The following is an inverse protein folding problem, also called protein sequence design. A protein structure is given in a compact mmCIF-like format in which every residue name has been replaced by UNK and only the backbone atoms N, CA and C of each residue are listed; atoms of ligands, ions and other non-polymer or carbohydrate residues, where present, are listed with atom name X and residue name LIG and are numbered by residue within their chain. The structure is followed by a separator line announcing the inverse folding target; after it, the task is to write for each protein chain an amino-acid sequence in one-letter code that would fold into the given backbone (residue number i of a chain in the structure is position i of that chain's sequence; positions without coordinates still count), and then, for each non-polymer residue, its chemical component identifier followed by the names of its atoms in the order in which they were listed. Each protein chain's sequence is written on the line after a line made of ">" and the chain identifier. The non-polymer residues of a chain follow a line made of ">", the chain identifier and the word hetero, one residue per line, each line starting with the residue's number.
data_IF_901525007408
#
_entry.id   IF_901525007408
#
_cell.length_a   1.000
_cell.length_b   1.000
_cell.length_c   1.000
_cell.angle_alpha   90.00
_cell.angle_beta   90.00
_cell.angle_gamma   90.00
#
_symmetry.space_group_name_H-M   'P 1'
#
loop_
_entity.id
_entity.type
_entity.pdbx_description
1 polymer ?
#
# COMPACT_ATOMS: atom_id res chain seq x y z
N UNK A 1 -38.70 -8.97 0.15
CA UNK A 1 -36.80 -9.41 0.22
C UNK A 1 -36.71 -9.61 1.42
N UNK A 2 -36.95 -8.24 1.76
CA UNK A 2 -36.10 -8.27 3.58
C UNK A 2 -37.25 -8.35 4.69
N UNK A 3 -38.64 -7.88 4.60
CA UNK A 3 -39.23 -8.82 5.16
C UNK A 3 -39.86 -10.11 4.74
N UNK A 4 -39.30 -10.33 3.90
CA UNK A 4 -39.88 -12.04 3.50
C UNK A 4 -38.84 -12.84 5.01
N UNK A 5 -37.68 -12.37 4.82
CA UNK A 5 -36.02 -12.94 5.00
C UNK A 5 -36.40 -12.94 6.85
N UNK A 6 -37.00 -11.73 7.13
CA UNK A 6 -37.04 -11.51 8.47
C UNK A 6 -38.60 -12.29 9.06
N UNK A 7 -39.39 -12.52 8.18
CA UNK A 7 -40.57 -13.61 8.78
C UNK A 7 -40.23 -15.39 8.52
N UNK A 8 -39.30 -15.60 7.67
CA UNK A 8 -38.66 -16.75 7.39
C UNK A 8 -38.21 -16.96 9.11
N UNK A 9 -37.71 -16.29 9.43
CA UNK A 9 -36.69 -16.08 10.90
C UNK A 9 -37.36 -16.13 12.25
N UNK A 10 -38.42 -15.36 11.77
CA UNK A 10 -39.00 -15.48 12.70
C UNK A 10 -40.11 -17.08 13.43
N UNK A 11 -40.55 -17.26 12.09
CA UNK A 11 -41.49 -18.80 11.77
C UNK A 11 -40.23 -19.60 12.68
N UNK A 12 -38.71 -19.57 12.14
CA UNK A 12 -37.96 -20.57 11.95
C UNK A 12 -37.36 -20.76 13.42
N UNK A 13 -37.06 -19.71 14.32
CA UNK A 13 -35.62 -19.31 15.74
C UNK A 13 -36.65 -18.54 16.58
N UNK A 14 -37.89 -18.21 16.60
CA UNK A 14 -38.65 -17.09 17.22
C UNK A 14 -38.27 -15.44 17.74
N UNK A 15 -38.88 -14.90 17.92
CA UNK A 15 -38.74 -13.43 18.18
C UNK A 15 -37.37 -12.88 19.22
N UNK A 16 -37.30 -13.92 19.81
CA UNK A 16 -35.89 -13.31 21.66
C UNK A 16 -35.07 -14.54 21.16
N UNK A 17 -34.65 -14.55 19.66
CA UNK A 17 -33.49 -15.40 19.49
C UNK A 17 -32.60 -14.09 18.39
N UNK A 18 -31.23 -14.57 19.25
CA UNK A 18 -30.10 -13.22 18.95
C UNK A 18 -30.30 -12.97 17.11
N UNK A 19 -30.12 -14.06 16.35
CA UNK A 19 -30.32 -13.56 14.92
C UNK A 19 -31.81 -13.14 14.59
N UNK A 20 -32.74 -12.82 15.00
CA UNK A 20 -34.00 -12.36 14.96
C UNK A 20 -34.10 -10.85 15.54
N UNK A 21 -33.32 -10.99 16.54
CA UNK A 21 -32.84 -9.59 16.88
C UNK A 21 -32.46 -8.68 16.22
N UNK A 22 -31.00 -9.02 15.63
CA UNK A 22 -30.29 -8.52 15.03
C UNK A 22 -30.95 -8.37 13.53
N UNK A 23 -31.52 -9.25 13.37
CA UNK A 23 -32.29 -8.93 11.95
C UNK A 23 -33.50 -7.58 11.99
N UNK A 24 -34.11 -7.47 13.17
CA UNK A 24 -35.05 -5.97 13.43
C UNK A 24 -34.32 -5.14 13.69
N UNK A 25 -33.41 -5.20 14.61
CA UNK A 25 -32.35 -4.19 14.68
C UNK A 25 -31.60 -3.56 13.84
N UNK A 26 -31.47 -4.20 12.77
CA UNK A 26 -30.61 -3.96 10.88
C UNK A 26 -31.73 -3.17 10.28
N UNK A 27 -33.18 -3.69 10.60
CA UNK A 27 -34.14 -2.92 9.91
C UNK A 27 -34.25 -1.27 10.33
N UNK A 28 -34.02 -1.10 11.53
CA UNK A 28 -34.83 -0.42 12.16
C UNK A 28 -33.54 0.89 11.91
N UNK A 29 -33.11 0.54 11.21
CA UNK A 29 -31.26 1.62 10.99
C UNK A 29 -31.32 2.40 9.39
N UNK A 30 -32.88 1.16 8.75
CA UNK A 30 -32.57 1.59 7.10
C UNK A 30 -33.40 2.75 6.84
N UNK A 31 -34.79 3.46 8.07
CA UNK A 31 -35.26 4.87 7.85
C UNK A 31 -34.38 6.10 7.84
N UNK A 32 -33.05 5.75 8.39
CA UNK A 32 -32.08 6.45 8.57
C UNK A 32 -31.26 7.41 7.85
N UNK A 33 -30.90 6.08 6.32
CA UNK A 33 -30.15 5.53 5.71
C UNK A 33 -30.88 6.48 4.23
N UNK A 34 -32.20 6.37 3.93
CA UNK A 34 -33.15 7.31 3.02
C UNK A 34 -32.86 8.56 2.60
N UNK A 35 -33.04 9.14 3.55
CA UNK A 35 -33.54 10.61 3.57
C UNK A 35 -32.44 11.59 3.70
N UNK A 36 -30.95 11.51 3.34
CA UNK A 36 -30.15 12.62 3.01
C UNK A 36 -29.91 13.02 1.64
N UNK A 37 -30.17 14.43 1.38
CA UNK A 37 -29.59 14.23 -0.13
C UNK A 37 -27.95 14.55 -0.42
N UNK A 38 -27.64 13.76 -1.33
CA UNK A 38 -26.48 13.76 -1.53
C UNK A 38 -25.78 14.76 -1.97
N UNK A 39 -25.29 15.84 -0.83
CA UNK A 39 -24.82 16.77 -1.31
C UNK A 39 -23.45 16.17 -1.13
N UNK A 40 -22.65 15.92 -2.57
CA UNK A 40 -21.16 15.13 -2.10
C UNK A 40 -20.08 16.23 -1.44
N UNK A 41 -20.01 16.48 -0.58
CA UNK A 41 -18.68 16.86 0.30
C UNK A 41 -17.78 15.02 0.61
N UNK A 42 -16.76 14.69 -0.49
CA UNK A 42 -15.80 14.23 -0.56
C UNK A 42 -15.23 14.21 1.21
N UNK A 43 -15.84 12.90 1.88
CA UNK A 43 -15.37 12.81 3.24
C UNK A 43 -14.00 12.70 3.34
N UNK A 44 -13.00 13.37 4.35
CA UNK A 44 -11.91 13.49 4.79
C UNK A 44 -10.93 12.05 4.42
N UNK A 45 -10.65 12.05 3.75
CA UNK A 45 -9.71 10.39 3.86
C UNK A 45 -9.29 9.97 5.36
N UNK A 46 -9.94 8.64 5.41
CA UNK A 46 -9.46 8.08 6.71
C UNK A 46 -7.93 8.01 7.66
N UNK A 47 -7.34 7.96 6.59
CA UNK A 47 -6.00 8.08 6.87
C UNK A 47 -5.27 10.22 7.11
N UNK A 48 -6.26 10.96 7.41
CA UNK A 48 -6.18 12.11 6.89
C UNK A 48 -6.16 12.31 8.85
N UNK A 49 -7.26 11.28 9.69
CA UNK A 49 -7.19 11.45 10.85
C UNK A 49 -6.16 10.92 11.97
N UNK A 50 -4.93 10.58 11.30
CA UNK A 50 -4.03 10.10 12.12
C UNK A 50 -3.24 10.48 12.92
N UNK A 51 -2.98 10.87 13.95
CA UNK A 51 -2.52 11.85 15.08
C UNK A 51 -1.15 12.36 14.50
N UNK A 52 -0.73 13.64 13.97
CA UNK A 52 0.38 14.11 13.51
C UNK A 52 0.99 14.35 15.00
N UNK A 53 2.44 13.74 14.87
CA UNK A 53 3.62 13.53 15.65
C UNK A 53 3.93 15.47 16.77
N UNK A 54 2.97 15.97 16.23
CA UNK A 54 3.63 17.68 17.06
C UNK A 54 3.13 17.48 18.48
N UNK A 55 2.01 16.28 18.92
CA UNK A 55 1.40 16.36 20.01
C UNK A 55 2.08 15.29 21.32
N UNK A 56 3.17 15.21 21.14
CA UNK A 56 3.81 14.61 22.73
C UNK A 56 5.13 14.75 23.59
N UNK A 57 5.01 15.09 24.65
CA UNK A 57 6.79 16.25 24.84
C UNK A 57 7.91 15.19 25.15
N UNK A 58 9.20 16.40 24.59
CA UNK A 58 10.23 15.43 24.39
C UNK A 58 10.55 14.72 26.00
N UNK A 59 10.72 13.61 25.28
CA UNK A 59 11.56 12.82 26.57
C UNK A 59 12.71 13.22 26.57
N UNK A 60 13.55 14.08 27.28
CA UNK A 60 15.15 13.90 27.60
C UNK A 60 15.93 12.63 27.52
N UNK A 61 15.97 11.64 26.67
CA UNK A 61 17.19 10.93 26.83
C UNK A 61 18.54 11.49 27.19
N UNK A 62 19.08 11.44 28.22
CA UNK A 62 20.93 11.60 28.53
C UNK A 62 21.51 10.60 28.01
N UNK A 63 22.96 10.64 27.39
CA UNK A 63 23.42 9.35 26.69
C UNK A 63 23.95 9.13 27.95
N UNK A 64 24.38 7.32 28.29
CA UNK A 64 24.91 6.79 28.84
C UNK A 64 25.75 6.00 27.71
N UNK A 65 27.31 6.25 27.08
CA UNK A 65 28.56 5.46 27.10
C UNK A 65 28.34 3.83 27.58
N UNK A 66 28.36 2.77 27.02
CA UNK A 66 29.57 1.79 26.89
C UNK A 66 28.79 0.81 25.75
N UNK A 67 29.82 1.06 24.53
CA UNK A 67 29.60 -0.23 23.11
C UNK A 67 30.43 -1.17 24.72
N UNK A 68 30.41 -2.64 23.75
CA UNK A 68 30.89 -4.10 23.30
C UNK A 68 31.96 -3.82 21.77
N UNK A 69 32.82 -3.77 21.45
CA UNK A 69 33.74 -4.21 20.40
C UNK A 69 33.23 -5.48 19.77
N UNK A 70 32.37 -5.00 18.30
CA UNK A 70 31.80 -6.59 17.94
C UNK A 70 33.06 -6.73 17.00
N UNK A 71 34.17 -7.69 16.66
CA UNK A 71 35.25 -7.45 15.65
C UNK A 71 34.80 -8.15 14.74
N UNK A 72 34.45 -7.50 13.38
CA UNK A 72 33.85 -8.24 12.27
C UNK A 72 35.46 -8.87 11.28
N UNK A 73 34.69 -10.42 10.91
CA UNK A 73 35.90 -10.60 9.99
C UNK A 73 35.44 -9.96 8.53
N UNK A 74 36.62 -9.90 7.93
CA UNK A 74 37.18 -9.07 6.83
C UNK A 74 36.33 -10.28 5.46
N UNK A 75 35.88 -9.00 4.55
CA UNK A 75 35.02 -9.64 3.53
C UNK A 75 36.02 -10.03 2.37
N UNK A 76 35.74 -11.52 2.09
CA UNK A 76 36.17 -12.34 0.82
C UNK A 76 35.49 -11.86 -0.23
N UNK A 77 35.95 -11.24 -1.15
CA UNK A 77 35.42 -9.91 -2.33
C UNK A 77 35.12 -11.45 -3.56
N UNK A 78 33.35 -11.29 -3.48
CA UNK A 78 32.77 -12.27 -4.94
C UNK A 78 32.84 -11.01 -5.75
N UNK A 79 32.98 -11.31 -6.88
CA UNK A 79 32.71 -10.53 -8.26
C UNK A 79 31.69 -10.10 -8.17
N UNK A 80 30.50 -8.86 -8.08
CA UNK A 80 29.31 -8.52 -8.84
C UNK A 80 29.29 -9.16 -9.78
N UNK A 81 27.71 -10.22 -10.29
CA UNK A 81 27.70 -11.10 -11.32
C UNK A 81 27.09 -9.81 -12.27
N UNK A 82 27.47 -10.02 -13.46
CA UNK A 82 27.06 -9.01 -14.48
C UNK A 82 25.81 -8.75 -15.15
N UNK A 83 24.99 -7.93 -14.32
CA UNK A 83 23.51 -7.61 -14.64
C UNK A 83 23.80 -6.32 -15.50
N UNK A 84 23.65 -7.37 -16.99
CA UNK A 84 23.34 -6.45 -18.65
C UNK A 84 22.94 -5.30 -18.02
N UNK A 85 23.91 -4.52 -18.90
CA UNK A 85 23.85 -3.53 -19.62
C UNK A 85 22.95 -3.38 -20.83
N UNK A 86 21.71 -3.03 -20.96
CA UNK A 86 21.01 -2.36 -22.35
C UNK A 86 20.18 -1.44 -21.54
N UNK A 87 20.28 -0.48 -22.37
CA UNK A 87 19.13 0.93 -22.00
C UNK A 87 17.37 0.49 -22.60
N UNK A 88 16.86 0.97 -21.90
CA UNK A 88 15.43 1.82 -22.13
C UNK A 88 14.47 1.95 -21.23
N UNK A 89 14.41 3.28 -21.22
CA UNK A 89 12.79 3.87 -20.82
C UNK A 89 12.38 3.58 -19.00
N UNK A 90 12.68 2.50 -18.38
CA UNK A 90 12.49 2.19 -16.78
C UNK A 90 13.72 2.78 -16.00
N UNK A 91 14.52 4.21 -16.13
CA UNK A 91 15.37 4.98 -15.45
C UNK A 91 14.34 5.47 -14.29
N UNK A 92 15.02 5.09 -12.87
CA UNK A 92 14.20 5.23 -11.36
C UNK A 92 14.14 4.29 -10.83
N UNK A 93 14.94 4.49 -9.61
CA UNK A 93 14.66 3.62 -8.04
C UNK A 93 13.16 4.06 -7.10
N UNK A 94 12.02 3.69 -8.15
CA UNK A 94 10.71 3.77 -7.37
C UNK A 94 10.40 2.09 -6.75
N UNK A 95 9.89 2.54 -5.38
CA UNK A 95 9.07 1.93 -4.33
C UNK A 95 8.41 1.29 -5.52
N UNK A 96 7.94 0.27 -6.15
CA UNK A 96 6.43 -0.88 -6.63
C UNK A 96 5.34 -0.41 -5.68
N UNK A 97 4.35 1.06 -6.23
CA UNK A 97 3.30 0.91 -5.80
C UNK A 97 1.78 1.01 -6.66
N UNK A 98 0.67 1.28 -5.93
CA UNK A 98 -0.28 1.25 -6.70
C UNK A 98 -1.33 2.54 -6.37
N UNK A 99 -1.82 2.97 -7.72
CA UNK A 99 -2.79 4.20 -7.73
C UNK A 99 -3.90 3.75 -6.41
N UNK A 100 -4.87 5.00 -6.09
CA UNK A 100 -5.83 4.74 -4.60
C UNK A 100 -7.11 3.65 -5.12
N UNK A 101 -7.40 4.01 -6.99
CA UNK A 101 -8.17 3.67 -7.72
C UNK A 101 -8.11 1.70 -7.79
N UNK A 102 -7.47 1.93 -7.39
CA UNK A 102 -7.14 0.08 -7.80
C UNK A 102 -7.46 -0.99 -6.72
N UNK A 103 -8.24 -1.70 -7.67
CA UNK A 103 -9.77 -2.52 -7.09
C UNK A 103 -8.55 -4.04 -6.45
N UNK A 104 -8.86 -4.18 -5.23
CA UNK A 104 -8.97 -6.08 -4.88
C UNK A 104 -9.65 -6.11 -4.00
N UNK A 105 -10.05 -7.94 -3.72
CA UNK A 105 -10.80 -8.50 -3.39
C UNK A 105 -10.74 -9.12 -1.76
N UNK A 106 -11.76 -8.09 -1.43
CA UNK A 106 -12.21 -8.42 0.07
C UNK A 106 -13.08 -9.87 0.62
N UNK A 107 -12.25 -10.41 1.54
CA UNK A 107 -13.37 -11.86 1.84
C UNK A 107 -13.94 -11.34 3.34
N UNK A 108 -15.53 -11.55 3.03
CA UNK A 108 -16.45 -11.55 4.34
C UNK A 108 -16.10 -12.46 5.30
N UNK A 109 -16.47 -12.18 6.39
CA UNK A 109 -16.62 -13.36 7.43
C UNK A 109 -17.43 -13.99 7.02
N UNK A 110 -18.46 -13.74 6.25
CA UNK A 110 -19.64 -15.26 5.44
C UNK A 110 -19.17 -15.32 4.32
N UNK A 111 -17.82 -15.65 3.99
CA UNK A 111 -17.42 -16.46 2.55
C UNK A 111 -17.42 -15.04 1.63
N UNK A 112 -17.66 -13.92 1.48
CA UNK A 112 -18.72 -12.78 0.17
C UNK A 112 -17.42 -12.32 0.07
N UNK A 113 -17.02 -12.70 -1.36
CA UNK A 113 -15.79 -12.13 -2.33
C UNK A 113 -16.33 -10.79 -2.74
N UNK A 114 -15.96 -9.67 -2.13
CA UNK A 114 -16.28 -8.21 -2.45
C UNK A 114 -15.20 -7.04 -3.00
N UNK A 115 -15.27 -6.28 -4.52
CA UNK A 115 -14.24 -5.38 -5.12
C UNK A 115 -14.62 -4.54 -3.60
N UNK A 116 -13.37 -4.26 -3.68
CA UNK A 116 -12.84 -3.01 -2.56
C UNK A 116 -11.55 -2.13 -3.15
N UNK A 117 -11.99 -0.55 -3.17
CA UNK A 117 -10.35 -0.07 -3.66
C UNK A 117 -9.66 0.24 -2.22
N UNK A 118 -7.92 0.10 -3.03
CA UNK A 118 -7.15 -0.42 -2.10
C UNK A 118 -7.02 1.34 -1.09
N UNK A 119 -7.63 2.26 -1.68
CA UNK A 119 -7.73 3.46 -0.27
C UNK A 119 -8.62 3.20 0.37
N UNK A 120 -9.32 2.38 0.65
CA UNK A 120 -10.54 1.80 1.50
C UNK A 120 -9.91 0.76 2.17
N UNK A 121 -9.22 0.02 1.98
CA UNK A 121 -8.36 -0.94 2.51
C UNK A 121 -7.89 -0.73 4.05
N UNK A 122 -7.94 -1.76 4.87
CA UNK A 122 -7.70 -1.63 6.08
C UNK A 122 -6.83 -2.61 7.07
N UNK A 123 -6.04 -2.03 7.74
CA UNK A 123 -5.14 -3.28 8.66
C UNK A 123 -6.44 -3.90 9.30
N UNK A 124 -6.44 -5.73 9.01
CA UNK A 124 -6.88 -6.52 9.68
C UNK A 124 -8.28 -7.60 8.61
N UNK A 125 -8.37 -6.29 7.36
CA UNK A 125 -8.79 -6.91 6.20
C UNK A 125 -8.02 -8.35 5.42
N UNK A 126 -9.29 -8.95 5.31
CA UNK A 126 -9.05 -10.40 4.89
C UNK A 126 -8.76 -10.28 3.08
N UNK A 127 -7.64 -10.27 2.42
CA UNK A 127 -7.75 -9.92 1.19
C UNK A 127 -7.43 -11.50 0.10
N UNK A 128 -7.85 -11.51 -1.23
CA UNK A 128 -8.06 -12.31 -2.03
C UNK A 128 -6.13 -12.64 -2.91
N UNK A 129 -5.49 -13.46 -2.70
CA UNK A 129 -4.09 -13.42 -2.76
C UNK A 129 -4.41 -14.55 -4.40
N UNK A 130 -3.10 -13.96 -5.07
CA UNK A 130 -3.04 -14.55 -6.90
C UNK A 130 -3.13 -15.98 -6.60
N UNK A 131 -2.74 -16.84 -5.77
CA UNK A 131 -2.97 -18.31 -5.70
C UNK A 131 -4.46 -18.89 -5.52
N UNK A 132 -4.99 -17.78 -4.77
CA UNK A 132 -6.63 -17.93 -4.64
C UNK A 132 -6.84 -18.37 -3.47
N UNK A 133 -5.94 -18.46 -2.46
CA UNK A 133 -5.67 -17.80 -0.57
C UNK A 133 -6.17 -16.59 -0.38
N UNK A 134 -5.74 -16.90 0.54
CA UNK A 134 -6.39 -15.02 1.76
C UNK A 134 -5.08 -15.02 2.42
N UNK A 135 -4.54 -13.64 2.89
CA UNK A 135 -4.11 -12.84 4.13
C UNK A 135 -4.64 -11.51 4.25
N UNK A 136 -4.34 -11.79 5.00
CA UNK A 136 -4.65 -10.49 6.25
C UNK A 136 -3.64 -9.06 6.37
N UNK A 137 -4.19 -8.28 6.07
CA UNK A 137 -3.52 -6.97 5.97
C UNK A 137 -2.42 -6.33 7.18
N UNK A 138 -1.75 -6.39 7.39
CA UNK A 138 -0.49 -6.41 8.59
C UNK A 138 -0.64 -4.55 8.76
N UNK A 139 -0.30 -4.18 7.67
CA UNK A 139 -0.18 -2.34 7.67
C UNK A 139 -0.88 -2.06 6.14
N UNK A 140 -1.43 -0.92 6.11
CA UNK A 140 -1.71 -0.47 4.78
C UNK A 140 -0.59 0.72 4.74
N UNK A 141 0.33 1.24 4.02
CA UNK A 141 1.32 2.24 3.69
C UNK A 141 0.56 3.09 2.52
N UNK A 142 1.05 4.46 2.64
CA UNK A 142 0.43 5.40 2.05
C UNK A 142 1.60 6.30 1.41
N UNK A 143 2.16 6.35 0.78
CA UNK A 143 3.05 7.13 0.29
C UNK A 143 2.70 8.59 -0.28
N UNK A 144 2.69 9.95 0.35
CA UNK A 144 2.83 11.26 -0.44
C UNK A 144 3.60 11.45 -1.86
N UNK A 145 2.87 11.83 -2.84
CA UNK A 145 3.07 12.16 -3.63
C UNK A 145 3.66 13.78 -3.85
N UNK A 146 5.33 13.92 -4.48
CA UNK A 146 5.71 15.31 -4.82
C UNK A 146 5.12 15.85 -5.66
N UNK A 147 5.03 17.20 -4.97
CA UNK A 147 3.98 18.10 -6.20
C UNK A 147 2.46 17.50 -6.23
N UNK A 148 2.07 16.31 -5.69
CA UNK A 148 0.69 15.78 -6.21
C UNK A 148 0.55 14.73 -7.25
N UNK A 149 1.57 15.03 -7.80
CA UNK A 149 1.75 14.16 -9.06
C UNK A 149 2.76 12.82 -8.91
N UNK A 150 2.15 11.93 -10.02
CA UNK A 150 2.81 10.39 -9.62
C UNK A 150 2.91 9.99 -11.68
N UNK A 151 3.93 9.58 -11.90
CA UNK A 151 4.34 8.81 -13.48
C UNK A 151 3.68 7.41 -12.87
N UNK A 152 2.53 6.97 -13.50
CA UNK A 152 1.90 5.75 -13.64
C UNK A 152 1.99 5.07 -14.89
N UNK A 153 1.82 4.18 -15.12
CA UNK A 153 1.62 3.14 -15.72
C UNK A 153 -0.05 2.46 -15.76
N UNK A 154 -1.40 2.62 -17.21
CA UNK A 154 -2.37 2.03 -16.96
C UNK A 154 -1.90 0.21 -18.05
N UNK A 155 -2.11 -1.21 -17.12
CA UNK A 155 -2.25 -2.02 -17.83
C UNK A 155 -3.64 -2.35 -18.47
N UNK A 156 -3.76 -3.60 -19.38
CA UNK A 156 -5.12 -3.75 -19.96
C UNK A 156 -5.99 -4.37 -18.77
N UNK A 157 -6.93 -3.83 -18.56
CA UNK A 157 -8.21 -4.03 -17.18
C UNK A 157 -8.00 -2.57 -16.49
N UNK A 158 -7.42 -1.72 -16.89
CA UNK A 158 -7.24 -0.07 -15.87
C UNK A 158 -7.01 -0.62 -14.90
N UNK A 159 -5.78 -1.54 -14.43
CA UNK A 159 -4.97 -1.58 -13.41
C UNK A 159 -3.98 0.01 -13.29
N UNK A 160 -3.69 0.67 -12.36
CA UNK A 160 -2.93 2.03 -12.46
C UNK A 160 -1.91 1.22 -11.57
N UNK A 161 -0.45 1.49 -11.81
CA UNK A 161 0.84 1.03 -10.73
C UNK A 161 2.17 1.75 -11.30
N UNK A 162 2.85 2.17 -10.12
CA UNK A 162 4.05 2.62 -10.79
C UNK A 162 4.95 1.98 -11.87
N UNK A 163 6.05 2.66 -12.23
CA UNK A 163 6.19 1.87 -13.67
C UNK A 163 7.27 0.66 -13.33
N UNK A 164 7.43 0.68 -12.48
CA UNK A 164 8.52 -0.37 -11.72
C UNK A 164 7.62 -1.75 -10.98
N UNK A 165 6.50 -1.27 -10.72
CA UNK A 165 5.76 -2.39 -9.92
C UNK A 165 6.19 -3.47 -10.49
N UNK A 166 6.32 -4.60 -9.91
CA UNK A 166 6.64 -6.29 -10.67
C UNK A 166 5.18 -6.66 -11.08
N UNK A 167 4.97 -7.02 -11.62
CA UNK A 167 3.29 -8.01 -11.78
C UNK A 167 3.69 -9.03 -12.60
N UNK A 168 2.72 -10.10 -12.30
CA UNK A 168 3.04 -11.86 -12.62
C UNK A 168 1.70 -12.21 -13.76
N UNK A 169 2.34 -12.17 -14.93
CA UNK A 169 1.73 -12.16 -16.05
C UNK A 169 0.85 -13.64 -15.85
N UNK A 170 -0.58 -14.12 -15.50
CA UNK A 170 -1.54 -14.93 -15.65
C UNK A 170 -1.05 -16.23 -16.27
N UNK A 171 -0.77 -15.98 -18.06
CA UNK A 171 -0.75 -17.42 -18.39
C UNK A 171 0.79 -17.70 -18.41
N UNK A 172 2.22 -17.03 -18.04
CA UNK A 172 3.02 -17.77 -18.12
C UNK A 172 3.56 -17.91 -16.73
N UNK A 173 3.22 -16.88 -16.02
CA UNK A 173 3.72 -16.63 -14.27
C UNK A 173 4.82 -16.33 -14.34
N UNK A 174 5.02 -15.69 -15.99
CA UNK A 174 6.68 -14.90 -15.51
C UNK A 174 6.15 -13.30 -15.18
N UNK A 175 7.23 -12.80 -14.36
CA UNK A 175 7.58 -11.18 -13.63
C UNK A 175 7.48 -10.39 -14.88
N UNK A 176 6.95 -9.66 -14.87
CA UNK A 176 7.33 -8.03 -16.01
C UNK A 176 6.91 -6.77 -15.31
N UNK A 177 7.44 -5.73 -16.02
CA UNK A 177 7.56 -4.41 -15.36
C UNK A 177 6.57 -3.34 -16.41
N UNK A 178 5.56 -2.48 -15.62
CA UNK A 178 4.64 -1.86 -16.64
C UNK A 178 5.06 -1.06 -17.67
N UNK A 179 6.41 -0.57 -17.07
CA UNK A 179 7.40 0.47 -18.26
C UNK A 179 7.48 -0.59 -19.45
N UNK A 180 7.27 -1.95 -19.00
CA UNK A 180 7.95 -2.53 -20.66
C UNK A 180 6.42 -3.19 -21.25
N UNK A 181 5.16 -2.57 -20.76
CA UNK A 181 4.10 -3.10 -21.27
C UNK A 181 3.38 -1.56 -21.98
N UNK A 182 3.55 -0.61 -21.35
CA UNK A 182 3.05 0.55 -21.84
C UNK A 182 3.96 1.79 -21.50
N UNK A 183 3.62 2.85 -22.26
CA UNK A 183 4.64 4.05 -21.86
C UNK A 183 4.02 4.99 -20.30
N UNK A 184 4.98 5.09 -19.66
CA UNK A 184 4.83 5.90 -18.20
C UNK A 184 4.30 7.46 -18.30
N UNK A 185 2.79 7.72 -17.86
CA UNK A 185 1.38 8.63 -17.76
C UNK A 185 2.27 9.47 -16.88
N UNK A 186 2.31 10.76 -16.54
CA UNK A 186 2.25 11.83 -15.28
C UNK A 186 1.00 12.01 -15.17
N UNK A 187 0.41 11.64 -14.28
CA UNK A 187 -0.84 12.18 -13.55
C UNK A 187 -1.17 12.77 -12.20
N UNK A 188 -2.30 13.78 -12.41
CA UNK A 188 -2.48 14.06 -10.60
C UNK A 188 -2.65 12.83 -9.83
N UNK A 189 -1.84 12.97 -8.95
CA UNK A 189 -2.28 11.27 -7.72
C UNK A 189 -1.46 12.00 -6.25
N UNK A 190 -2.23 12.69 -5.39
CA UNK A 190 -1.57 12.59 -4.10
C UNK A 190 -1.36 11.68 -3.39
N UNK A 191 -1.73 10.60 -3.50
CA UNK A 191 -0.84 9.10 -2.64
C UNK A 191 -0.88 8.39 -3.68
N UNK A 192 -0.05 7.65 -3.30
CA UNK A 192 0.23 6.17 -3.28
C UNK A 192 -0.23 4.73 -2.52
N UNK A 193 -0.43 3.71 -2.76
CA UNK A 193 -0.78 2.84 -1.81
C UNK A 193 0.10 1.41 -2.22
N UNK A 194 0.87 1.03 -0.92
CA UNK A 194 1.35 -0.60 -0.89
C UNK A 194 1.02 -0.98 0.19
N UNK A 195 0.71 -2.03 0.46
CA UNK A 195 0.58 -3.31 1.74
C UNK A 195 1.61 -3.69 2.19
N UNK A 196 1.38 -4.11 3.46
CA UNK A 196 2.47 -5.37 4.05
C UNK A 196 1.13 -6.32 4.87
N UNK A 197 1.26 -7.55 4.44
CA UNK A 197 0.71 -8.38 4.37
C UNK A 197 0.63 -9.27 5.37
N UNK A 198 0.60 -10.15 6.41
CA UNK A 198 1.33 -11.12 7.40
C UNK A 198 1.34 -12.82 6.51
N UNK A 199 1.22 -13.11 5.47
CA UNK A 199 0.98 -13.86 4.57
C UNK A 199 1.24 -13.53 3.36
N UNK A 200 1.95 -14.47 2.63
CA UNK A 200 1.54 -14.74 1.09
C UNK A 200 1.66 -13.17 0.25
N UNK A 201 2.39 -12.80 -0.06
CA UNK A 201 2.92 -11.58 -0.80
C UNK A 201 2.22 -11.43 -2.28
N UNK A 202 1.84 -12.01 -2.90
CA UNK A 202 1.07 -11.81 -4.05
C UNK A 202 -0.46 -11.24 -4.25
N UNK A 203 -0.25 -10.41 -3.91
CA UNK A 203 -1.54 -9.93 -4.27
C UNK A 203 -2.14 -9.69 -5.05
N UNK A 204 -3.71 -10.24 -5.45
CA UNK A 204 -4.69 -10.26 -6.72
C UNK A 204 -5.43 -8.69 -6.63
N UNK A 205 -4.80 -7.79 -7.47
CA UNK A 205 -5.32 -6.35 -8.05
C UNK A 205 -5.45 -5.84 -9.41
N UNK A 206 -6.81 -5.17 -9.51
CA UNK A 206 -7.01 -4.70 -10.45
C UNK A 206 -7.15 -6.25 -11.65
N UNK A 207 -7.43 -7.52 -11.17
CA UNK A 207 -7.31 -8.49 -12.70
C UNK A 207 -5.72 -9.23 -12.53
N UNK A 208 -4.81 -8.52 -12.34
CA UNK A 208 -3.34 -8.85 -12.06
C UNK A 208 -2.58 -9.40 -10.73
N UNK A 209 -1.82 -10.08 -11.08
CA UNK A 209 -0.77 -10.55 -9.70
C UNK A 209 0.30 -10.05 -9.33
N UNK A 210 0.33 -8.93 -8.61
CA UNK A 210 0.99 -8.00 -8.30
C UNK A 210 1.99 -8.48 -6.82
N UNK A 211 3.74 -7.77 -6.25
CA UNK A 211 3.88 -8.14 -4.72
C UNK A 211 3.62 -6.73 -3.95
N UNK A 212 3.30 -7.43 -2.55
CA UNK A 212 3.23 -6.69 -1.45
C UNK A 212 4.87 -6.08 -1.56
N UNK A 213 4.79 -5.02 -0.28
CA UNK A 213 6.42 -5.30 0.40
C UNK A 213 6.38 -6.39 1.55
N UNK A 214 8.10 -6.74 1.77
CA UNK A 214 8.14 -7.73 2.96
C UNK A 214 7.98 -9.19 1.96
N UNK A 215 8.44 -8.96 0.43
CA UNK A 215 7.67 -10.91 -0.22
C UNK A 215 9.44 -11.34 -0.11
N UNK A 216 10.35 -11.37 1.12
CA UNK A 216 10.89 -11.99 2.08
C UNK A 216 11.73 -13.61 0.92
N UNK A 217 10.42 -14.33 0.32
CA UNK A 217 10.68 -15.68 -0.43
C UNK A 217 10.55 -15.92 -1.40
N UNK A 218 10.61 -14.48 -2.36
CA UNK A 218 10.35 -14.60 -3.76
C UNK A 218 11.56 -14.12 -4.58
N UNK A 219 12.55 -14.90 -5.05
CA UNK A 219 13.59 -14.48 -5.15
C UNK A 219 13.84 -14.92 -7.07
N UNK A 220 13.15 -14.37 -7.40
CA UNK A 220 12.89 -14.68 -9.00
C UNK A 220 13.61 -13.16 -10.02
N UNK A 221 13.83 -13.23 -10.81
CA UNK A 221 13.98 -12.02 -11.82
C UNK A 221 12.86 -11.17 -11.82
N UNK A 222 13.48 -9.58 -11.46
CA UNK A 222 12.45 -8.41 -11.15
C UNK A 222 11.83 -8.37 -10.48
N UNK A 223 11.48 -9.40 -9.26
CA UNK A 223 10.83 -9.16 -8.15
C UNK A 223 11.80 -9.55 -6.83
N UNK A 224 12.74 -10.15 -7.10
CA UNK A 224 13.42 -10.01 -5.65
C UNK A 224 14.73 -8.95 -5.78
N UNK A 225 14.11 -8.57 -4.35
CA UNK A 225 14.23 -7.04 -3.79
C UNK A 225 14.96 -6.92 -2.49
N UNK A 226 16.49 -7.32 -1.80
CA UNK A 226 16.90 -6.80 -0.72
C UNK A 226 16.13 -6.13 0.53
N UNK A 227 15.91 -4.77 0.39
CA UNK A 227 15.37 -3.69 0.83
C UNK A 227 13.71 -4.47 0.48
N UNK A 228 12.93 -3.95 -0.17
CA UNK A 228 11.70 -3.44 -0.24
C UNK A 228 10.89 -4.87 -0.01
N UNK A 229 11.54 -6.14 -0.68
CA UNK A 229 11.31 -7.69 -0.71
C UNK A 229 11.87 -8.26 0.51
N UNK A 230 12.34 -7.63 1.57
CA UNK A 230 12.88 -8.04 2.83
C UNK A 230 12.58 -7.51 4.29
N UNK A 231 13.12 -7.92 5.30
CA UNK A 231 12.73 -7.64 6.60
C UNK A 231 13.27 -6.25 6.51
N UNK A 232 14.13 -5.42 6.19
CA UNK A 232 15.26 -4.18 6.43
C UNK A 232 13.70 -3.40 6.11
N UNK A 233 12.82 -3.02 4.82
CA UNK A 233 11.49 -2.15 4.68
C UNK A 233 10.64 -2.48 6.26
N UNK A 234 10.00 -3.92 6.46
CA UNK A 234 9.53 -3.98 7.77
C UNK A 234 10.11 -3.25 8.73
N UNK A 235 11.24 -2.68 9.11
CA UNK A 235 12.31 -2.60 10.41
C UNK A 235 11.97 -1.20 10.41
N UNK A 236 12.42 -0.64 9.30
CA UNK A 236 12.23 0.74 8.81
C UNK A 236 10.09 1.50 8.65
N UNK A 237 9.66 0.36 8.09
CA UNK A 237 8.35 1.16 8.52
C UNK A 237 7.70 0.72 9.93
N UNK A 238 8.14 -0.19 11.10
CA UNK A 238 8.15 -0.77 12.02
C UNK A 238 8.16 0.49 12.98
N UNK A 239 9.19 1.50 12.60
CA UNK A 239 9.66 2.89 13.65
C UNK A 239 8.53 3.87 13.04
N UNK A 240 8.06 4.13 12.44
CA UNK A 240 6.80 5.16 11.72
C UNK A 240 5.60 5.10 12.46
N UNK A 241 5.21 6.25 12.67
CA UNK A 241 4.44 6.84 13.32
C UNK A 241 2.96 5.64 12.91
N UNK A 242 1.72 5.07 13.39
CA UNK A 242 0.95 4.81 13.03
C UNK A 242 1.12 3.28 12.86
N UNK A 243 2.28 2.59 12.74
CA UNK A 243 2.27 0.72 12.50
C UNK A 243 1.83 0.12 13.88
N UNK A 244 1.84 0.45 14.68
CA UNK A 244 0.94 -0.44 15.72
C UNK A 244 -0.19 -0.24 15.75
N UNK A 245 -1.10 0.81 14.64
CA UNK A 245 -2.49 0.48 14.42
C UNK A 245 -2.57 0.24 13.06
N UNK A 246 -1.84 -0.69 12.39
CA UNK A 246 -1.45 -1.03 11.26
C UNK A 246 -1.84 0.16 9.42
N UNK A 247 -1.12 0.99 9.91
CA UNK A 247 -1.45 2.10 8.96
C UNK A 247 -0.18 2.96 8.96
N UNK A 248 0.66 3.46 8.03
CA UNK A 248 2.05 4.38 7.94
C UNK A 248 2.01 5.05 6.57
N UNK A 249 1.85 6.37 7.19
CA UNK A 249 2.06 8.14 5.95
C UNK A 249 3.47 8.32 5.95
N UNK A 250 4.15 8.00 4.99
CA UNK A 250 5.05 7.97 4.14
C UNK A 250 5.46 9.72 3.94
N UNK A 251 6.01 10.54 4.10
CA UNK A 251 6.15 11.53 2.93
C UNK A 251 7.53 11.78 2.68
N UNK A 252 7.83 12.36 1.43
CA UNK A 252 8.74 12.29 0.45
C UNK A 252 10.21 12.20 1.35
N UNK A 253 10.91 11.56 1.09
CA UNK A 253 12.36 11.15 1.45
C UNK A 253 12.67 10.41 3.14
N UNK A 254 11.49 9.67 3.62
CA UNK A 254 10.75 9.51 4.87
C UNK A 254 12.05 7.93 5.08
N UNK A 255 11.54 7.00 3.89
CA UNK A 255 12.55 5.89 3.90
C UNK A 255 13.54 6.08 3.64
N UNK A 256 15.09 5.91 3.91
CA UNK A 256 15.72 5.87 2.97
C UNK A 256 15.59 4.81 1.72
N UNK A 257 15.63 4.91 0.70
CA UNK A 257 15.85 4.12 -0.36
C UNK A 257 16.88 3.14 -0.11
N UNK A 258 16.78 2.60 -0.50
CA UNK A 258 18.25 1.39 -0.67
C UNK A 258 19.78 1.82 -0.97
N UNK A 259 20.52 1.91 -0.70
CA UNK A 259 21.88 2.27 -1.01
C UNK A 259 22.31 2.19 -2.86
N UNK A 260 22.17 3.27 -3.77
CA UNK A 260 21.82 3.15 -5.31
C UNK A 260 20.72 3.71 -5.46
N UNK A 261 19.44 4.35 -4.75
CA UNK A 261 18.52 4.89 -5.39
C UNK A 261 19.11 6.61 -5.18
N UNK A 262 18.68 7.05 -6.32
CA UNK A 262 18.91 8.88 -6.36
C UNK A 262 17.58 9.31 -6.39
N UNK A 263 17.07 10.16 -5.30
CA UNK A 263 15.54 10.45 -5.40
C UNK A 263 15.73 11.79 -6.36
N UNK A 264 14.97 10.99 -7.92
CA UNK A 264 15.09 12.44 -8.84
C UNK A 264 14.19 13.65 -7.75
N UNK A 265 14.67 14.71 -7.04
CA UNK A 265 14.44 15.70 -7.05
C UNK A 265 14.10 16.83 -8.20
N UNK A 266 12.94 16.63 -8.89
CA UNK A 266 12.93 17.91 -9.75
C UNK A 266 13.56 19.23 -9.44
N UNK A 267 14.66 19.73 -10.28
CA UNK A 267 15.29 20.81 -9.65
C UNK A 267 14.19 22.27 -9.32
N UNK A 268 14.92 22.80 -7.94
CA UNK A 268 14.47 23.66 -7.86
C UNK A 268 15.00 25.12 -9.12
N UNK A 269 13.88 25.49 -9.52
CA UNK A 269 14.34 26.73 -9.99
C UNK A 269 14.97 27.85 -9.24
N UNK A 270 16.23 28.22 -8.98
CA UNK A 270 16.89 29.10 -8.31
C UNK A 270 16.04 30.43 -9.03
N UNK A 271 15.32 31.05 -8.18
CA UNK A 271 14.83 32.63 -8.52
C UNK A 271 16.08 33.19 -8.37
N UNK A 272 16.80 33.55 -9.56
CA UNK A 272 17.88 34.60 -9.26
C UNK A 272 16.81 35.90 -8.59
N UNK A 273 17.44 36.45 -7.40
CA UNK A 273 17.22 37.97 -6.75
C UNK A 273 17.75 38.69 -7.57
N UNK A 274 17.59 39.15 -8.37
CA UNK A 274 18.50 41.05 -8.84
C UNK A 274 18.56 41.59 -7.71
N UNK A 275 19.27 41.68 -6.96
CA UNK A 275 19.90 42.90 -6.45
C UNK A 275 19.82 44.06 -7.20
N UNK A 276 18.83 44.97 -7.63
CA UNK A 276 19.45 46.06 -8.06
C UNK A 276 19.49 47.24 -7.06
N UNK A 277 20.67 47.61 -6.94
CA UNK A 277 20.60 48.85 -5.63
C UNK A 277 22.09 49.39 -6.09
N UNK A 278 22.61 49.97 -6.68
CA UNK A 278 23.20 51.39 -6.06
C UNK A 278 23.68 52.18 -7.70
#
# INVERSE_FOLDING_TARGET
>A
MLEEALQGRRETLGDSHPHTLISISAMDQLPKVIKQPILEKKPKPWWVAAPSASSMPTATIRPTTTSPRYTSPSPTKTPPSPCYQRMSSCEGGGRGCFAPESLVVKLGVDGLATPLRIDAVRAGDLLRMADGSAARVRCVVVSECTDGIERMVTLPGGLQLTPRHPVREAASGKWRLPCTLDTPRVRACEHIFNLVLECNHVLHIGGEACVTLGHDHLVADLVGHDYWGGAAVLSDLSLQPGWAQGFVLLRPGQLAAAPGYKTLVAGRRDRGVEEEGR
#
